data_IF_817724697053
#
_entry.id   IF_817724697053
#
_cell.length_a   1.000
_cell.length_b   1.000
_cell.length_c   1.000
_cell.angle_alpha   90.00
_cell.angle_beta   90.00
_cell.angle_gamma   90.00
#
_symmetry.space_group_name_H-M   'P 1'
#
loop_
_entity.id
_entity.type
_entity.pdbx_description
1 polymer ?
#
# COMPACT_ATOMS: atom_id res chain seq x y z
N UNK A 1 16.51 3.69 -5.32
CA UNK A 1 15.30 3.17 -4.96
C UNK A 1 14.46 2.36 -5.33
N UNK A 2 13.08 2.34 -4.98
CA UNK A 2 12.16 1.33 -5.90
C UNK A 2 10.90 2.22 -5.39
N UNK A 3 10.18 1.93 -5.87
CA UNK A 3 8.62 2.31 -5.36
C UNK A 3 7.97 0.80 -5.94
N UNK A 4 7.32 1.01 -4.24
CA UNK A 4 6.32 -0.71 -4.10
C UNK A 4 4.55 0.29 -4.09
N UNK A 5 4.08 -0.34 -4.80
CA UNK A 5 2.88 0.44 -5.04
C UNK A 5 1.85 -0.43 -3.63
N UNK A 6 0.45 0.27 -3.13
CA UNK A 6 0.02 -0.65 -2.16
C UNK A 6 -0.91 -1.95 -3.21
N UNK A 7 -0.87 -1.76 -4.53
CA UNK A 7 -1.37 -2.65 -5.00
C UNK A 7 -0.28 -3.86 -4.98
N UNK A 8 0.74 -3.87 -4.83
CA UNK A 8 1.82 -4.96 -5.42
C UNK A 8 2.15 -5.47 -3.58
N UNK A 9 1.98 -4.67 -2.47
CA UNK A 9 2.04 -5.00 -1.15
C UNK A 9 0.81 -5.80 -0.98
N UNK A 10 -0.54 -6.00 -1.71
CA UNK A 10 -1.33 -6.38 -1.10
C UNK A 10 -1.55 -7.64 -1.90
N UNK A 11 -1.00 -7.85 -3.19
CA UNK A 11 -0.80 -8.94 -3.51
C UNK A 11 0.25 -10.08 -3.44
N UNK A 12 1.73 -9.57 -2.39
CA UNK A 12 2.82 -9.99 -2.12
C UNK A 12 3.39 -9.19 -0.92
N UNK A 13 2.84 -9.00 0.06
CA UNK A 13 3.08 -8.37 1.46
C UNK A 13 4.62 -8.93 1.52
N UNK A 14 5.02 -10.14 1.52
CA UNK A 14 6.36 -11.17 2.24
C UNK A 14 7.96 -10.45 1.27
N UNK A 15 6.87 -10.48 -0.22
CA UNK A 15 8.01 -10.31 -1.09
C UNK A 15 8.58 -8.54 -1.63
N UNK A 16 7.65 -8.11 -1.19
CA UNK A 16 7.88 -6.60 -1.47
C UNK A 16 8.11 -5.76 0.03
N UNK A 17 8.32 -6.60 1.34
CA UNK A 17 9.18 -6.14 2.28
C UNK A 17 10.46 -6.99 2.28
N UNK A 18 10.30 -7.94 1.67
CA UNK A 18 11.79 -8.66 1.63
C UNK A 18 12.48 -7.55 0.66
N UNK A 19 12.09 -7.14 -0.55
CA UNK A 19 12.29 -5.95 -1.32
C UNK A 19 12.88 -4.47 -1.10
N UNK A 20 12.31 -4.29 0.41
CA UNK A 20 12.34 -3.07 1.02
C UNK A 20 14.04 -3.01 1.78
N UNK A 21 14.32 -4.74 2.07
CA UNK A 21 15.88 -4.78 2.85
C UNK A 21 17.36 -4.58 1.75
N UNK A 22 16.72 -4.68 0.70
CA UNK A 22 18.06 -4.32 0.06
C UNK A 22 18.40 -2.86 -0.36
N UNK A 23 17.61 -2.20 -0.31
CA UNK A 23 17.33 -0.73 -0.84
C UNK A 23 16.29 0.13 -0.43
N UNK A 24 17.07 1.66 -0.14
CA UNK A 24 15.44 2.67 0.14
C UNK A 24 13.90 2.23 -0.66
N UNK A 25 13.14 2.58 -0.28
CA UNK A 25 11.79 1.56 -0.83
C UNK A 25 11.11 3.86 -0.79
N UNK A 26 10.13 3.38 -1.78
CA UNK A 26 9.26 4.24 -1.25
C UNK A 26 7.48 3.72 -1.40
N UNK A 27 6.87 3.46 -0.63
CA UNK A 27 5.69 2.80 -0.42
C UNK A 27 4.84 3.99 -1.02
N UNK A 28 3.67 3.26 -2.13
CA UNK A 28 3.04 4.48 -2.73
C UNK A 28 1.39 4.01 -2.57
N UNK A 29 0.78 4.41 -1.75
CA UNK A 29 -1.03 4.12 -1.94
C UNK A 29 -1.55 5.24 -2.63
N UNK A 30 -3.03 5.59 -3.14
CA UNK A 30 -3.28 6.33 -3.80
C UNK A 30 -3.47 7.76 -2.84
N UNK A 31 -3.66 8.10 -1.30
CA UNK A 31 -3.77 9.06 -0.78
C UNK A 31 -2.65 9.46 0.07
N UNK A 32 -1.17 8.05 0.13
CA UNK A 32 -0.54 8.52 1.03
C UNK A 32 0.91 7.78 0.62
N UNK A 33 1.89 8.43 0.95
CA UNK A 33 3.73 8.19 0.20
C UNK A 33 4.04 8.25 1.97
N UNK A 34 5.16 6.83 1.74
CA UNK A 34 6.52 6.52 2.89
C UNK A 34 7.48 6.32 2.31
N UNK A 35 8.22 6.37 3.19
CA UNK A 35 9.46 5.73 2.88
C UNK A 35 10.24 5.09 3.77
N UNK A 36 11.16 3.49 3.15
CA UNK A 36 11.13 2.86 3.99
C UNK A 36 12.82 2.69 3.54
N UNK A 37 13.53 2.97 4.90
CA UNK A 37 15.21 2.38 4.93
C UNK A 37 15.68 1.06 4.64
N UNK A 38 16.36 0.61 4.19
CA UNK A 38 17.29 -0.81 3.83
C UNK A 38 16.93 -0.98 5.37
N UNK A 39 16.89 -2.31 5.61
CA UNK A 39 16.83 -3.39 6.88
C UNK A 39 15.69 -3.41 7.86
N UNK A 40 14.82 -2.62 7.74
CA UNK A 40 13.52 -2.54 8.10
C UNK A 40 12.93 -3.58 8.10
N UNK A 41 12.35 -4.22 8.84
CA UNK A 41 11.49 -5.82 9.09
C UNK A 41 10.36 -5.29 9.00
N UNK A 42 8.86 -4.25 9.34
CA UNK A 42 8.34 -3.90 8.98
C UNK A 42 7.97 -2.81 8.18
N UNK A 43 6.73 -2.25 7.49
CA UNK A 43 5.83 -1.17 7.09
C UNK A 43 5.92 -0.16 7.88
N UNK A 44 6.41 1.17 7.51
CA UNK A 44 5.57 2.26 8.69
C UNK A 44 3.90 2.19 9.50
N UNK A 45 3.60 1.92 10.37
CA UNK A 45 2.09 1.92 11.19
C UNK A 45 1.47 2.54 10.13
N UNK A 46 1.29 3.57 9.77
CA UNK A 46 1.05 4.84 8.84
C UNK A 46 0.29 4.50 7.67
N UNK A 47 1.07 3.46 7.29
CA UNK A 47 1.06 3.16 5.51
C UNK A 47 0.49 2.34 5.62
N UNK A 48 0.32 1.02 6.44
CA UNK A 48 -0.90 -0.07 6.50
C UNK A 48 -2.09 0.41 6.76
N UNK A 49 -2.37 1.40 8.00
CA UNK A 49 -3.64 2.11 7.59
C UNK A 49 -4.07 3.10 6.60
N UNK A 50 -2.88 3.15 6.23
CA UNK A 50 -3.46 4.22 4.79
C UNK A 50 -3.89 3.02 3.74
N UNK A 51 -3.27 2.13 3.74
CA UNK A 51 -3.90 0.94 2.77
C UNK A 51 -4.78 0.50 3.48
N UNK A 52 -5.16 0.14 4.79
CA UNK A 52 -6.61 0.00 5.10
C UNK A 52 -7.83 0.76 4.37
N UNK A 53 -7.47 2.67 4.57
CA UNK A 53 -8.27 3.31 4.47
C UNK A 53 -8.64 3.23 2.50
N UNK A 54 -7.42 2.88 2.04
CA UNK A 54 -7.65 2.99 0.44
C UNK A 54 -8.76 1.50 0.20
N UNK A 55 -8.54 0.49 0.76
CA UNK A 55 -9.18 -0.79 0.50
C UNK A 55 -10.60 -0.33 1.23
N UNK A 56 -11.16 0.56 2.29
CA UNK A 56 -12.25 0.64 2.42
C UNK A 56 -13.07 1.90 1.48
N UNK A 57 -12.31 2.95 1.02
CA UNK A 57 -12.77 3.91 0.29
C UNK A 57 -13.23 2.87 -1.10
N UNK A 58 -12.20 2.02 -1.79
CA UNK A 58 -12.69 1.38 -2.77
C UNK A 58 -13.56 0.47 -2.72
N UNK A 59 -13.89 -0.53 -1.86
CA UNK A 59 -14.98 -1.20 -1.27
C UNK A 59 -16.22 0.26 -1.18
N UNK A 60 -15.77 1.13 -0.76
CA UNK A 60 -17.05 2.02 -0.51
C UNK A 60 -17.59 2.14 -2.14
N UNK A 61 -16.77 2.83 -2.88
CA UNK A 61 -16.85 3.28 -4.57
C UNK A 61 -17.41 2.32 -5.31
N UNK A 62 -17.43 0.70 -4.94
CA UNK A 62 -17.55 -0.53 -5.76
C UNK A 62 -19.22 -0.34 -5.11
N UNK A 63 -19.01 -0.25 -3.80
CA UNK A 63 -20.99 -0.16 -3.20
C UNK A 63 -21.48 0.89 -3.93
N UNK A 64 -20.93 2.02 -3.68
CA UNK A 64 -21.78 3.64 -4.38
C UNK A 64 -22.21 3.12 -6.41
N UNK A 65 -21.31 2.32 -6.74
CA UNK A 65 -21.26 2.54 -8.37
C UNK A 65 -22.72 1.16 -8.59
N UNK A 66 -22.54 -0.58 -7.66
CA UNK A 66 -23.25 -0.76 -7.40
C UNK A 66 -24.72 -0.29 -7.51
N UNK A 67 -25.04 0.80 -6.68
CA UNK A 67 -26.49 1.30 -6.43
C UNK A 67 -26.92 2.24 -7.38
N UNK A 68 -25.71 2.80 -7.94
CA UNK A 68 -26.31 3.79 -9.12
C UNK A 68 -26.18 3.44 -10.01
N UNK A 69 -25.81 1.90 -10.51
CA UNK A 69 -26.33 1.66 -11.97
C UNK A 69 -24.90 2.06 -12.70
N UNK A 70 -24.04 2.11 -12.30
CA UNK A 70 -22.17 2.27 -13.44
C UNK A 70 -21.75 1.11 -13.16
#
# INVERSE_FOLDING_TARGET
>A
MHTISSTELRDNKTRSVDRTKQEVALLRSRHHESFVAPGEDRLPEDFDRALSMDEAITRIEAGMRRIIGI
#
